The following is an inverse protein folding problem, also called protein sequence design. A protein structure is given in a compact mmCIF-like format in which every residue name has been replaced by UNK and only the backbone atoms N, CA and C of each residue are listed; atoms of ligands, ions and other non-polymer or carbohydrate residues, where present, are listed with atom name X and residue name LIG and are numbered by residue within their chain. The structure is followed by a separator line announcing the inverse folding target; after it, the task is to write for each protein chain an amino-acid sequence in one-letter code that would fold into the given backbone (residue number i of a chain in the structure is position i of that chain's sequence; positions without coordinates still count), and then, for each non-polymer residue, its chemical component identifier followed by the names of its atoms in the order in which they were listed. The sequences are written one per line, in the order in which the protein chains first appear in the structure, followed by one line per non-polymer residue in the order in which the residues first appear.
data_IF_086757916431
#
_entry.id   IF_086757916431
#
_cell.length_a   1.000
_cell.length_b   1.000
_cell.length_c   1.000
_cell.angle_alpha   90.00
_cell.angle_beta   90.00
_cell.angle_gamma   90.00
#
_symmetry.space_group_name_H-M   'P 1'
#
loop_
_entity.id
_entity.type
_entity.pdbx_description
1 polymer ?
#
# COMPACT_ATOMS: atom_id res chain seq x y z
N UNK A 1 -5.12 -0.88 22.50
CA UNK A 1 -3.43 -0.93 21.78
C UNK A 1 -3.69 -1.24 20.49
N UNK A 2 -4.03 -0.21 19.50
CA UNK A 2 -3.64 -0.66 17.99
C UNK A 2 -2.40 -1.20 17.64
N UNK A 3 -1.99 -2.62 17.05
CA UNK A 3 -0.97 -3.40 17.21
C UNK A 3 -0.62 -2.57 15.96
N UNK A 4 0.58 -1.57 16.04
CA UNK A 4 1.07 -0.67 14.93
C UNK A 4 2.12 -1.66 13.89
N UNK A 5 1.75 -1.86 12.39
CA UNK A 5 2.53 -3.10 12.34
C UNK A 5 3.83 -2.53 12.00
N UNK A 6 4.89 -2.77 12.42
CA UNK A 6 6.51 -2.33 12.57
C UNK A 6 7.36 -3.71 11.29
N UNK A 7 8.19 -2.97 10.68
CA UNK A 7 9.22 -3.49 10.19
C UNK A 7 9.91 -4.53 11.15
N UNK A 8 9.72 -5.81 9.97
CA UNK A 8 10.59 -6.77 11.28
C UNK A 8 12.28 -6.30 11.03
N UNK A 9 13.07 -5.62 10.31
CA UNK A 9 13.87 -5.41 9.87
C UNK A 9 14.67 -4.74 10.55
N UNK A 10 13.91 -3.20 10.40
CA UNK A 10 14.21 -2.03 10.76
C UNK A 10 13.51 -1.28 12.18
N UNK A 11 12.68 -1.89 12.85
CA UNK A 11 11.81 -2.03 14.19
C UNK A 11 10.64 -0.61 13.50
N UNK A 12 10.79 0.12 12.70
CA UNK A 12 10.39 1.34 11.87
C UNK A 12 8.44 0.77 11.98
N UNK A 13 8.03 1.88 12.71
CA UNK A 13 6.40 1.63 12.57
C UNK A 13 5.83 2.08 11.23
N UNK A 14 5.34 1.08 10.32
CA UNK A 14 4.84 0.93 9.39
C UNK A 14 3.19 1.72 9.03
N UNK A 15 2.67 2.23 8.73
CA UNK A 15 1.58 2.91 8.31
C UNK A 15 1.00 2.79 6.79
N UNK A 16 -0.37 2.49 6.95
CA UNK A 16 -0.72 2.14 5.87
C UNK A 16 -0.81 3.35 5.02
N UNK A 17 -0.55 4.59 4.82
CA UNK A 17 -0.28 5.46 4.52
C UNK A 17 1.23 5.91 3.67
N UNK A 18 1.86 4.89 4.00
CA UNK A 18 3.37 4.87 3.66
C UNK A 18 2.94 3.56 2.15
N UNK A 19 2.23 2.85 2.47
CA UNK A 19 1.79 1.97 1.18
C UNK A 19 0.94 2.65 -0.13
N UNK A 20 -0.27 3.25 0.44
CA UNK A 20 -1.65 3.42 -0.53
C UNK A 20 -1.70 4.88 0.05
N UNK A 21 -2.21 5.39 -1.63
CA UNK A 21 -2.99 6.93 -1.18
C UNK A 21 -4.64 6.54 -0.35
N UNK A 22 -4.53 7.45 0.52
CA UNK A 22 -5.35 7.66 1.90
C UNK A 22 -5.78 8.72 1.76
N UNK A 23 -7.33 8.85 1.15
CA UNK A 23 -8.27 9.79 0.29
C UNK A 23 -9.28 9.74 1.42
N UNK A 24 -9.39 11.29 2.41
CA UNK A 24 -10.21 11.09 3.42
C UNK A 24 -11.18 12.23 2.89
N UNK A 25 -12.48 11.65 3.16
CA UNK A 25 -13.38 12.80 2.50
C UNK A 25 -14.53 12.89 3.31
N UNK A 26 -14.82 14.08 3.65
CA UNK A 26 -15.94 14.10 4.92
C UNK A 26 -17.54 14.19 3.69
N UNK A 27 -18.42 13.30 4.30
CA UNK A 27 -19.28 13.35 3.95
C UNK A 27 -20.29 14.67 4.38
N UNK A 28 -21.51 15.09 3.27
CA UNK A 28 -22.85 15.70 3.36
C UNK A 28 -23.23 15.75 4.93
N UNK A 29 -22.98 14.95 5.93
CA UNK A 29 -23.26 14.49 7.07
C UNK A 29 -22.27 14.63 8.25
N UNK A 30 -21.15 15.25 7.71
CA UNK A 30 -20.10 15.73 8.41
C UNK A 30 -19.36 14.56 9.12
N UNK A 31 -19.15 13.26 8.68
CA UNK A 31 -18.78 11.91 8.22
C UNK A 31 -17.42 12.18 8.07
N UNK A 32 -16.19 12.07 8.36
CA UNK A 32 -14.78 11.71 7.84
C UNK A 32 -15.05 10.22 7.46
N UNK A 33 -14.72 9.98 6.00
CA UNK A 33 -14.60 8.58 5.79
C UNK A 33 -13.24 8.47 5.01
N UNK A 34 -12.14 7.58 5.47
CA UNK A 34 -10.61 6.86 5.17
C UNK A 34 -11.38 6.11 3.54
N UNK A 35 -10.53 5.92 2.61
CA UNK A 35 -10.90 5.35 1.43
C UNK A 35 -9.19 5.06 1.03
N UNK A 36 -8.71 3.87 1.55
CA UNK A 36 -7.42 3.73 0.42
C UNK A 36 -7.99 3.26 -0.49
N UNK A 37 -7.12 3.73 -1.75
CA UNK A 37 -7.76 3.50 -3.36
C UNK A 37 -6.24 2.92 -3.75
N UNK A 38 -4.81 3.64 -4.41
CA UNK A 38 -3.78 2.86 -5.11
C UNK A 38 -2.66 2.56 -4.32
N UNK A 39 -1.94 1.57 -4.33
CA UNK A 39 -1.17 1.16 -3.97
C UNK A 39 0.43 1.62 -4.65
N UNK A 40 1.24 2.72 -3.42
CA UNK A 40 2.52 3.33 -4.32
C UNK A 40 3.64 2.90 -3.87
N UNK A 41 3.83 1.52 -4.05
CA UNK A 41 5.13 1.12 -4.51
C UNK A 41 5.41 0.48 -5.67
N UNK A 42 6.63 -0.05 -5.88
CA UNK A 42 7.50 0.57 -7.48
C UNK A 42 6.51 -0.51 -8.57
N UNK A 43 5.72 -0.72 -9.54
CA UNK A 43 5.03 -1.69 -10.06
C UNK A 43 6.50 -2.00 -10.97
N UNK A 44 7.07 -3.77 -10.90
CA UNK A 44 7.88 -4.52 -12.11
C UNK A 44 6.58 -4.79 -13.11
N UNK A 45 7.22 -3.95 -13.94
CA UNK A 45 6.38 -5.08 -15.32
C UNK A 45 7.20 -5.94 -15.67
N UNK A 46 6.32 -7.01 -15.70
CA UNK A 46 6.84 -8.36 -16.66
C UNK A 46 5.63 -8.95 -17.72
N UNK A 47 5.95 -8.34 -18.98
CA UNK A 47 4.58 -8.80 -20.00
C UNK A 47 3.19 -8.37 -19.78
N UNK A 48 2.29 -9.27 -19.44
CA UNK A 48 0.89 -9.46 -19.22
C UNK A 48 0.47 -8.93 -17.54
N UNK A 49 1.86 -9.57 -16.85
CA UNK A 49 1.69 -9.49 -15.31
C UNK A 49 2.12 -8.39 -14.89
N UNK A 50 2.16 -8.06 -13.73
CA UNK A 50 3.06 -6.93 -13.09
C UNK A 50 2.50 -7.69 -11.91
N UNK A 51 4.31 -6.85 -10.85
CA UNK A 51 4.13 -7.00 -9.34
C UNK A 51 4.45 -5.94 -8.66
N UNK A 52 3.66 -5.55 -7.78
CA UNK A 52 3.88 -4.23 -6.80
C UNK A 52 4.82 -4.90 -5.46
N UNK A 53 5.64 -4.33 -5.41
CA UNK A 53 6.97 -4.11 -4.66
C UNK A 53 6.40 -4.14 -2.94
N UNK A 54 6.55 -4.21 -1.75
CA UNK A 54 6.27 -3.53 -1.01
C UNK A 54 7.96 -3.50 -0.20
N UNK A 55 8.46 -2.37 -0.25
CA UNK A 55 9.76 -1.72 0.50
C UNK A 55 9.26 -1.10 1.94
N UNK A 56 10.08 -0.93 3.02
CA UNK A 56 9.81 -0.38 4.29
C UNK A 56 10.34 1.14 3.81
N UNK A 57 10.05 1.93 4.55
CA UNK A 57 9.98 3.56 3.62
C UNK A 57 11.35 4.10 4.60
N UNK A 58 11.75 3.55 5.63
CA UNK A 58 13.04 4.05 6.48
C UNK A 58 14.11 3.09 6.13
N UNK A 59 13.82 1.80 5.71
CA UNK A 59 15.35 1.02 5.22
C UNK A 59 15.05 0.11 4.29
N UNK A 60 14.49 0.46 3.12
CA UNK A 60 14.31 0.16 1.66
C UNK A 60 14.25 -1.11 1.60
N UNK A 61 14.27 -1.92 3.12
CA UNK A 61 13.37 -3.75 2.68
C UNK A 61 12.98 -4.07 2.21
N UNK A 62 12.56 -5.25 0.94
CA UNK A 62 11.76 -5.62 0.49
C UNK A 62 11.05 -6.20 1.84
N UNK A 63 9.97 -6.19 1.66
CA UNK A 63 8.57 -6.53 2.80
C UNK A 63 7.70 -7.82 2.30
N UNK A 64 7.69 -7.50 1.04
CA UNK A 64 6.66 -8.62 -0.06
C UNK A 64 6.81 -7.75 -1.29
N UNK A 65 5.79 -9.04 -1.95
CA UNK A 65 5.59 -8.70 -3.17
C UNK A 65 3.80 -8.84 -3.73
N UNK A 66 3.18 -8.04 -4.30
CA UNK A 66 1.71 -8.19 -4.46
C UNK A 66 1.59 -8.57 -5.83
N UNK A 67 1.33 -9.79 -6.32
CA UNK A 67 1.10 -10.20 -7.36
C UNK A 67 -0.66 -9.18 -8.15
N UNK A 68 -0.44 -8.57 -9.05
CA UNK A 68 -1.66 -8.25 -9.36
C UNK A 68 -2.12 -9.21 -10.91
N UNK A 69 -2.92 -9.72 -11.76
CA UNK A 69 -3.27 -9.80 -12.58
C UNK A 69 -4.14 -8.48 -13.38
N UNK A 70 -3.55 -8.22 -14.91
CA UNK A 70 -4.16 -7.11 -15.32
C UNK A 70 -5.26 -8.67 -16.49
N UNK A 71 -6.74 -8.63 -15.23
CA UNK A 71 -7.75 -8.84 -16.16
C UNK A 71 -7.81 -7.98 -17.43
N UNK A 72 -7.90 -8.41 -18.46
CA UNK A 72 -8.35 -8.14 -19.89
C UNK A 72 -9.55 -8.11 -19.38
N UNK A 73 -10.60 -7.32 -18.68
CA UNK A 73 -12.10 -7.77 -19.39
C UNK A 73 -12.52 -7.06 -20.71
N UNK A 74 -12.53 -7.82 -21.40
CA UNK A 74 -13.05 -7.80 -22.90
C UNK A 74 -14.80 -7.58 -22.72
#
# INVERSE_FOLDING_TARGET
MLKMSKCPYCQADLHIEDFFVVLEKETKKGKLKTKVKDFKGESIEKGWSGFKMWACPSCDTILGFSEYRISSAT
#
